data_IF_047852771930
#
_entry.id   IF_047852771930
#
_cell.length_a   1.000
_cell.length_b   1.000
_cell.length_c   1.000
_cell.angle_alpha   90.00
_cell.angle_beta   90.00
_cell.angle_gamma   90.00
#
_symmetry.space_group_name_H-M   'P 1'
#
loop_
_entity.id
_entity.type
_entity.pdbx_description
1 polymer ?
#
# COMPACT_ATOMS: atom_id res chain seq x y z
N UNK A 1 -3.78 -14.30 11.15
CA UNK A 1 -4.56 -15.53 10.82
C UNK A 1 -5.21 -15.58 9.48
N UNK A 2 -4.73 -16.34 8.50
CA UNK A 2 -5.63 -16.22 7.18
C UNK A 2 -7.11 -16.39 6.98
N UNK A 3 -7.16 -16.09 6.26
CA UNK A 3 -8.93 -16.16 6.38
C UNK A 3 -9.42 -17.80 5.12
N UNK A 4 -9.64 -18.32 5.94
CA UNK A 4 -9.69 -20.32 5.40
C UNK A 4 -11.28 -20.11 5.51
N UNK A 5 -12.45 -19.63 5.75
CA UNK A 5 -13.72 -20.16 5.75
C UNK A 5 -14.67 -19.47 4.81
N UNK A 6 -15.24 -20.25 4.19
CA UNK A 6 -16.88 -18.85 3.14
C UNK A 6 -17.11 -18.15 4.27
N UNK A 7 -17.80 -18.84 5.51
CA UNK A 7 -18.02 -17.67 6.38
C UNK A 7 -16.99 -16.26 6.90
N UNK A 8 -16.13 -16.31 6.21
CA UNK A 8 -15.61 -15.33 7.15
C UNK A 8 -15.15 -14.09 5.57
N UNK A 9 -15.17 -14.74 4.60
CA UNK A 9 -15.14 -14.79 2.94
C UNK A 9 -16.55 -13.78 2.81
N UNK A 10 -17.64 -14.44 3.26
CA UNK A 10 -19.07 -13.83 2.66
C UNK A 10 -18.81 -12.38 3.75
N UNK A 11 -18.61 -12.19 4.81
CA UNK A 11 -18.36 -11.44 6.41
C UNK A 11 -17.78 -9.95 5.64
N UNK A 12 -16.51 -10.41 4.62
CA UNK A 12 -15.60 -9.24 4.11
C UNK A 12 -16.55 -8.85 2.76
N UNK A 13 -16.74 -9.87 1.97
CA UNK A 13 -17.35 -9.64 0.89
C UNK A 13 -18.76 -8.43 1.51
N UNK A 14 -19.63 -8.79 2.37
CA UNK A 14 -20.65 -7.58 2.84
C UNK A 14 -20.23 -6.81 3.34
N UNK A 15 -18.87 -6.53 4.46
CA UNK A 15 -18.02 -4.89 4.24
C UNK A 15 -18.00 -4.27 3.19
N UNK A 16 -17.38 -4.50 2.31
CA UNK A 16 -17.22 -4.02 0.56
C UNK A 16 -18.18 -3.25 0.24
N UNK A 17 -19.33 -4.64 0.29
CA UNK A 17 -20.44 -4.43 -0.20
C UNK A 17 -21.30 -3.15 0.26
N UNK A 18 -21.16 -3.18 2.01
CA UNK A 18 -21.48 -1.99 2.66
C UNK A 18 -20.97 -0.55 2.63
N UNK A 19 -20.00 -0.42 2.19
CA UNK A 19 -19.13 0.39 1.94
C UNK A 19 -19.24 1.34 0.32
N UNK A 20 -19.20 0.26 -0.68
CA UNK A 20 -19.62 0.58 -2.43
C UNK A 20 -21.16 1.39 -2.00
N UNK A 21 -21.99 0.43 -1.18
CA UNK A 21 -23.37 1.18 -0.75
C UNK A 21 -23.46 2.41 -0.31
N UNK A 22 -22.47 3.02 0.47
CA UNK A 22 -22.36 4.15 1.17
C UNK A 22 -22.33 5.16 0.53
N UNK A 23 -21.21 5.17 -0.26
CA UNK A 23 -20.34 6.25 -1.03
C UNK A 23 -20.72 6.15 -2.72
N UNK A 24 -21.48 5.46 -3.01
CA UNK A 24 -21.86 5.41 -4.28
C UNK A 24 -21.19 5.01 -5.47
N UNK A 25 -21.18 5.25 -6.77
CA UNK A 25 -20.41 4.96 -7.83
C UNK A 25 -19.11 5.97 -8.11
N UNK A 26 -19.81 7.20 -7.67
CA UNK A 26 -18.88 8.83 -7.83
C UNK A 26 -17.57 8.44 -6.97
N UNK A 27 -17.31 7.46 -6.03
CA UNK A 27 -16.09 7.05 -5.53
C UNK A 27 -15.28 6.14 -5.23
N UNK A 28 -13.93 6.14 -5.80
CA UNK A 28 -13.46 4.72 -6.12
C UNK A 28 -13.00 4.13 -4.54
N UNK A 29 -13.10 2.82 -4.92
CA UNK A 29 -13.02 1.92 -3.62
C UNK A 29 -11.61 1.00 -3.62
N UNK A 30 -10.31 1.27 -2.71
CA UNK A 30 -10.04 0.01 -3.45
C UNK A 30 -9.60 -0.58 -1.98
N UNK A 31 -9.23 -2.00 -1.90
CA UNK A 31 -9.37 -2.98 -1.00
C UNK A 31 -8.05 -3.42 -0.68
N UNK A 32 -7.78 -3.45 0.68
CA UNK A 32 -6.67 -4.03 1.27
C UNK A 32 -6.71 -5.59 1.49
N UNK A 33 -5.85 -6.71 0.94
CA UNK A 33 -6.19 -8.07 1.56
C UNK A 33 -4.93 -7.73 2.80
N UNK A 34 -4.59 -7.55 2.68
CA UNK A 34 -2.67 -7.24 3.23
C UNK A 34 -2.49 -9.20 3.26
N UNK A 35 -2.58 -10.01 2.13
CA UNK A 35 -1.86 -11.18 2.50
C UNK A 35 -2.63 -12.46 3.15
N UNK A 36 -3.86 -11.64 3.39
CA UNK A 36 -4.61 -12.62 4.58
C UNK A 36 -5.26 -13.67 4.33
N UNK A 37 -4.99 -14.19 2.79
CA UNK A 37 -5.98 -15.17 2.39
C UNK A 37 -4.70 -15.93 2.08
N UNK A 38 -5.07 -17.37 1.91
CA UNK A 38 -4.63 -18.64 1.20
C UNK A 38 -4.78 -18.30 0.08
N UNK A 39 -4.23 -18.45 -0.86
CA UNK A 39 -3.90 -18.24 -2.63
C UNK A 39 -5.41 -18.64 -3.21
N UNK A 40 -5.95 -19.92 -2.49
CA UNK A 40 -7.65 -19.88 -3.38
C UNK A 40 -8.67 -19.39 -2.63
N UNK A 41 -8.60 -18.83 -1.75
CA UNK A 41 -9.52 -17.57 -0.88
C UNK A 41 -9.53 -16.42 -1.39
N UNK A 42 -8.28 -15.99 -2.05
CA UNK A 42 -7.66 -14.79 -2.53
C UNK A 42 -8.46 -15.25 -3.88
N UNK A 43 -8.38 -15.97 -4.59
CA UNK A 43 -8.88 -16.01 -5.60
C UNK A 43 -10.64 -16.04 -5.59
N UNK A 44 -11.32 -16.96 -4.73
CA UNK A 44 -12.46 -16.48 -4.48
C UNK A 44 -13.29 -14.99 -4.25
N UNK A 45 -12.65 -14.72 -3.28
CA UNK A 45 -12.89 -13.53 -2.27
C UNK A 45 -12.58 -12.04 -3.55
N UNK A 46 -11.73 -12.20 -4.60
CA UNK A 46 -11.31 -11.66 -5.85
C UNK A 46 -12.31 -11.30 -6.68
N UNK A 47 -13.03 -12.28 -6.58
CA UNK A 47 -13.53 -13.05 -7.86
C UNK A 47 -15.52 -12.29 -7.33
N UNK A 48 -15.13 -12.30 -6.08
CA UNK A 48 -16.97 -11.94 -5.34
C UNK A 48 -16.67 -10.38 -5.34
N UNK A 49 -15.13 -9.65 -5.40
CA UNK A 49 -15.40 -8.23 -5.66
C UNK A 49 -15.75 -7.74 -6.88
N UNK A 50 -15.69 -8.83 -8.06
CA UNK A 50 -15.91 -7.89 -9.47
C UNK A 50 -17.12 -7.39 -9.58
N UNK A 51 -18.39 -7.73 -8.81
CA UNK A 51 -19.44 -7.00 -8.91
C UNK A 51 -19.19 -4.90 -8.54
N UNK A 52 -18.52 -5.31 -7.75
CA UNK A 52 -18.69 -4.28 -6.49
C UNK A 52 -17.75 -3.22 -7.46
N UNK A 53 -16.53 -3.54 -8.33
CA UNK A 53 -15.91 -2.66 -9.10
C UNK A 53 -14.76 -2.20 -8.41
N UNK A 54 -14.04 -2.45 -7.53
CA UNK A 54 -12.50 -2.00 -6.79
C UNK A 54 -12.09 -1.30 -7.97
N UNK A 55 -11.08 0.11 -7.23
CA UNK A 55 -9.99 0.38 -7.75
C UNK A 55 -8.98 -0.57 -8.59
N UNK A 56 -8.48 -1.16 -7.19
CA UNK A 56 -8.14 -2.52 -7.08
C UNK A 56 -7.80 -3.06 -6.10
N UNK A 57 -7.85 -4.47 -5.99
CA UNK A 57 -7.37 -5.67 -5.08
C UNK A 57 -5.96 -5.38 -4.41
N UNK A 58 -5.50 -5.13 -3.23
CA UNK A 58 -3.75 -4.84 -2.67
C UNK A 58 -3.59 -6.00 -1.92
N UNK A 59 -2.28 -6.69 -2.43
CA UNK A 59 -1.82 -8.27 -1.80
C UNK A 59 -2.90 -9.04 -1.02
N UNK A 60 -3.14 -9.42 -2.69
CA UNK A 60 -4.08 -10.68 -2.79
C UNK A 60 -3.34 -12.14 -2.12
N UNK A 61 -1.46 -11.71 -2.22
CA UNK A 61 -1.28 -13.03 -2.38
C UNK A 61 0.14 -12.56 -1.25
N UNK A 62 0.51 -14.00 -0.78
CA UNK A 62 1.69 -13.88 -0.07
C UNK A 62 2.69 -13.36 -0.99
N UNK A 63 4.16 -12.11 -0.97
CA UNK A 63 5.12 -11.85 -1.70
C UNK A 63 5.95 -12.70 -2.42
N UNK A 64 6.46 -13.98 -1.27
CA UNK A 64 7.46 -14.71 -1.09
C UNK A 64 7.15 -15.63 -2.38
N UNK A 65 6.06 -16.33 -2.36
CA UNK A 65 5.84 -16.82 -3.95
C UNK A 65 4.67 -16.29 -5.29
N UNK A 66 5.18 -15.64 -6.16
CA UNK A 66 4.60 -14.96 -7.00
C UNK A 66 3.84 -15.78 -8.06
N UNK A 67 4.53 -17.14 -7.71
CA UNK A 67 2.99 -17.96 -8.68
C UNK A 67 1.39 -18.20 -8.24
N UNK A 68 1.14 -17.99 -7.26
CA UNK A 68 0.18 -17.59 -6.75
C UNK A 68 -1.01 -15.90 -7.22
N UNK A 69 -0.24 -15.63 -7.17
CA UNK A 69 -0.71 -14.10 -8.14
C UNK A 69 -0.62 -14.06 -9.13
N UNK A 70 0.28 -14.34 -10.07
CA UNK A 70 0.73 -14.72 -11.14
C UNK A 70 -0.81 -15.13 -11.90
N UNK A 71 -1.20 -16.43 -11.01
CA UNK A 71 -2.25 -17.34 -11.62
C UNK A 71 -3.65 -16.59 -11.33
N UNK A 72 -3.80 -16.09 -10.49
CA UNK A 72 -5.16 -14.65 -9.64
C UNK A 72 -5.09 -13.78 -10.89
N UNK A 73 -4.08 -13.05 -10.91
CA UNK A 73 -3.77 -11.82 -12.24
C UNK A 73 -4.60 -12.51 -13.67
N UNK A 74 -4.01 -13.38 -14.03
CA UNK A 74 -4.40 -13.76 -15.33
C UNK A 74 -6.36 -14.47 -14.83
N UNK A 75 -6.36 -14.68 -14.05
CA UNK A 75 -8.05 -14.74 -13.74
C UNK A 75 -8.99 -14.17 -13.72
N UNK A 76 -8.79 -12.36 -12.97
CA UNK A 76 -9.70 -11.81 -12.85
C UNK A 76 -9.81 -10.34 -13.52
N UNK A 77 -10.84 -9.93 -13.46
CA UNK A 77 -10.71 -8.31 -14.37
C UNK A 77 -10.45 -7.44 -13.21
N UNK A 78 -10.56 -7.91 -11.63
CA UNK A 78 -10.12 -6.65 -10.97
C UNK A 78 -8.93 -6.44 -10.83
N UNK A 79 -7.98 -5.02 -11.37
CA UNK A 79 -7.05 -4.44 -10.98
C UNK A 79 -6.38 -5.02 -9.70
N UNK A 80 -5.28 -6.02 -9.74
CA UNK A 80 -4.44 -6.36 -8.64
C UNK A 80 -3.66 -5.31 -8.34
N UNK A 81 -2.93 -4.55 -7.14
CA UNK A 81 -2.34 -3.81 -6.51
C UNK A 81 -1.03 -4.66 -5.40
N UNK A 82 0.47 -4.49 -5.96
CA UNK A 82 1.18 -5.00 -4.82
C UNK A 82 2.84 -4.51 -4.88
N UNK A 83 3.11 -4.45 -3.74
CA UNK A 83 4.57 -3.73 -4.25
C UNK A 83 5.48 -3.51 -2.72
N UNK A 84 4.71 -3.98 -1.32
CA UNK A 84 5.57 -2.55 -0.55
C UNK A 84 5.85 -4.02 0.53
N UNK A 85 6.42 -4.91 -0.11
CA UNK A 85 7.63 -5.69 0.93
C UNK A 85 8.05 -6.49 -0.47
N UNK A 86 8.54 -5.86 -1.67
CA UNK A 86 9.54 -5.87 -2.88
C UNK A 86 10.46 -4.80 -2.33
N UNK A 87 12.20 -5.46 -2.67
CA UNK A 87 13.03 -4.70 -2.27
C UNK A 87 13.90 -4.56 -3.46
N UNK A 88 13.60 -3.18 -4.17
CA UNK A 88 14.67 -2.81 -4.94
C UNK A 88 13.91 -3.53 -6.09
N UNK A 89 14.27 -2.70 -7.37
CA UNK A 89 13.82 -3.08 -8.93
C UNK A 89 14.33 -4.57 -9.24
N UNK A 90 14.94 -5.11 -8.72
CA UNK A 90 14.92 -6.49 -8.87
C UNK A 90 13.79 -7.83 -7.99
N UNK A 91 13.40 -7.21 -7.17
CA UNK A 91 12.11 -7.83 -6.17
C UNK A 91 11.17 -7.52 -7.34
N UNK A 92 10.75 -5.93 -7.74
CA UNK A 92 9.91 -6.11 -8.75
C UNK A 92 9.72 -6.30 -9.87
N UNK A 93 11.26 -7.13 -11.08
CA UNK A 93 11.36 -7.09 -11.96
C UNK A 93 10.69 -8.18 -12.31
N UNK A 94 10.10 -9.14 -11.68
CA UNK A 94 9.15 -10.47 -12.07
C UNK A 94 7.73 -10.34 -12.03
N UNK A 95 6.75 -9.57 -11.29
CA UNK A 95 5.54 -8.24 -11.05
C UNK A 95 5.91 -7.52 -12.41
N UNK A 96 6.13 -7.11 -12.96
CA UNK A 96 6.53 -6.19 -14.11
C UNK A 96 6.53 -7.25 -15.47
N UNK A 97 7.99 -8.09 -15.85
CA UNK A 97 8.14 -8.57 -16.62
C UNK A 97 7.06 -9.65 -16.89
N UNK A 98 6.28 -10.12 -16.21
CA UNK A 98 4.86 -11.22 -16.28
C UNK A 98 3.63 -10.26 -16.24
N UNK A 99 3.58 -9.19 -15.71
CA UNK A 99 2.34 -8.80 -15.65
C UNK A 99 1.48 -8.89 -14.72
N UNK A 100 1.59 -9.16 -13.30
CA UNK A 100 1.15 -10.14 -12.26
C UNK A 100 -0.10 -8.66 -11.74
N UNK A 101 0.29 -7.68 -12.09
CA UNK A 101 -0.37 -6.73 -11.21
C UNK A 101 -0.47 -5.21 -12.40
N UNK A 102 -1.58 -4.22 -11.76
CA UNK A 102 -1.94 -3.19 -12.52
C UNK A 102 -0.96 -1.89 -11.97
N UNK A 103 -1.21 -2.46 -10.80
CA UNK A 103 -0.45 -1.26 -9.95
C UNK A 103 0.42 -1.55 -8.82
N UNK A 104 1.86 -1.21 -9.07
CA UNK A 104 2.68 -0.86 -8.25
C UNK A 104 2.63 -0.08 -6.85
N UNK A 105 3.24 -0.23 -6.30
CA UNK A 105 3.04 -0.07 -4.84
C UNK A 105 4.25 -0.14 -4.10
N UNK A 106 5.71 0.41 -4.58
CA UNK A 106 6.50 0.26 -3.63
C UNK A 106 6.52 1.22 -2.28
N UNK A 107 7.13 0.78 -1.05
CA UNK A 107 7.57 1.62 -0.39
C UNK A 107 8.95 2.71 -0.36
N UNK A 108 8.74 3.43 -0.47
CA UNK A 108 10.10 4.25 -0.46
C UNK A 108 11.56 4.08 0.15
N UNK A 109 11.35 3.40 1.45
CA UNK A 109 12.15 3.26 2.74
C UNK A 109 12.44 1.36 2.47
N UNK A 110 11.51 0.79 1.67
CA UNK A 110 12.08 -0.27 1.56
C UNK A 110 12.27 -0.93 0.22
N UNK A 111 12.02 -0.18 -0.12
CA UNK A 111 12.22 -0.54 -2.57
C UNK A 111 13.85 0.11 -2.45
N UNK A 112 14.35 0.88 -1.62
CA UNK A 112 15.56 1.43 -1.73
C UNK A 112 15.61 3.04 -2.12
N UNK A 113 14.99 3.75 -1.61
CA UNK A 113 14.71 5.10 -1.75
C UNK A 113 14.71 5.82 -3.31
N UNK A 114 14.61 7.28 -3.09
CA UNK A 114 14.02 7.99 -3.92
C UNK A 114 14.12 7.32 -5.37
N UNK A 115 15.80 7.08 -5.77
CA UNK A 115 15.82 6.81 -7.09
C UNK A 115 15.84 5.13 -7.54
N UNK A 116 15.54 4.52 -6.25
CA UNK A 116 15.60 3.15 -6.84
C UNK A 116 13.07 3.69 -6.88
N UNK A 117 12.79 3.63 -6.29
CA UNK A 117 11.55 4.13 -6.62
C UNK A 117 11.37 4.73 -8.22
N UNK A 118 11.89 5.48 -8.49
CA UNK A 118 11.45 6.50 -9.61
C UNK A 118 12.39 5.00 -10.71
N UNK A 119 13.37 4.28 -10.65
CA UNK A 119 13.60 3.32 -11.44
C UNK A 119 12.38 2.60 -11.50
N UNK A 120 11.91 1.95 -10.41
CA UNK A 120 10.83 0.79 -10.79
C UNK A 120 9.48 1.60 -11.19
N UNK A 121 9.24 2.82 -11.01
CA UNK A 121 8.33 3.61 -11.71
C UNK A 121 8.76 3.43 -13.42
N UNK A 122 9.65 3.58 -13.41
CA UNK A 122 9.83 3.82 -15.01
C UNK A 122 9.87 2.33 -15.65
N UNK A 123 10.28 1.31 -14.93
CA UNK A 123 9.96 -0.05 -15.59
C UNK A 123 8.58 -0.18 -15.49
N UNK A 124 7.53 0.00 -14.45
CA UNK A 124 5.92 -0.13 -15.03
C UNK A 124 5.76 0.53 -16.27
N UNK A 125 6.37 1.62 -15.95
CA UNK A 125 5.78 2.85 -17.12
C UNK A 125 6.04 2.03 -18.20
N UNK A 126 7.02 1.64 -18.91
CA UNK A 126 6.95 0.59 -20.37
C UNK A 126 6.10 -0.68 -20.25
N UNK A 127 5.17 -1.13 -19.07
CA UNK A 127 4.14 -2.15 -18.97
C UNK A 127 3.02 -1.22 -19.04
N UNK A 128 2.61 -0.12 -18.96
CA UNK A 128 1.88 0.70 -18.64
C UNK A 128 1.02 0.82 -17.31
N UNK A 129 1.60 0.06 -16.45
CA UNK A 129 1.75 -0.29 -14.91
C UNK A 129 1.42 1.12 -13.98
N UNK A 130 0.54 1.48 -13.40
CA UNK A 130 0.53 2.76 -12.59
C UNK A 130 1.53 2.34 -11.35
N UNK A 131 1.63 3.33 -10.51
CA UNK A 131 2.45 3.73 -9.54
C UNK A 131 1.59 4.45 -8.35
N UNK A 132 1.25 3.52 -7.40
CA UNK A 132 1.17 3.86 -6.10
C UNK A 132 1.87 3.77 -4.60
N UNK A 133 2.65 5.06 -4.17
CA UNK A 133 3.50 4.25 -3.32
C UNK A 133 3.05 3.94 -2.08
N UNK A 134 3.19 2.81 -1.47
CA UNK A 134 2.88 2.31 0.00
C UNK A 134 3.31 3.64 0.73
N UNK A 135 2.93 4.16 1.88
CA UNK A 135 3.61 4.86 2.59
C UNK A 135 2.45 4.58 4.68
N UNK A 136 2.80 3.33 4.93
CA UNK A 136 1.96 3.11 6.59
C UNK A 136 2.65 3.65 7.72
N UNK A 137 4.27 3.90 7.70
CA UNK A 137 5.06 4.60 8.62
C UNK A 137 5.44 5.97 8.90
N UNK A 138 4.61 6.87 8.67
CA UNK A 138 4.69 8.11 8.52
C UNK A 138 4.96 9.34 7.73
N UNK A 139 5.51 10.54 8.40
CA UNK A 139 5.31 11.36 7.63
C UNK A 139 6.86 12.01 6.40
N UNK A 140 7.75 11.48 6.87
CA UNK A 140 8.88 11.40 6.29
C UNK A 140 9.16 10.55 4.88
N UNK A 141 8.09 9.58 4.81
CA UNK A 141 8.15 9.00 3.92
C UNK A 141 6.82 9.27 2.74
N UNK A 142 5.77 10.00 3.65
CA UNK A 142 4.90 10.78 2.42
C UNK A 142 6.24 12.02 1.50
N UNK A 143 6.76 12.50 2.65
CA UNK A 143 7.41 13.53 2.11
C UNK A 143 8.36 12.83 1.26
N UNK A 144 8.73 12.18 1.30
CA UNK A 144 9.96 11.60 -0.05
C UNK A 144 9.22 11.09 -0.90
N UNK A 145 7.68 9.62 -0.97
CA UNK A 145 6.98 9.74 -1.94
C UNK A 145 6.58 10.65 -2.98
N UNK A 146 5.97 12.10 -2.60
CA UNK A 146 5.13 13.09 -3.38
C UNK A 146 6.39 13.58 -3.87
N UNK A 147 7.66 13.92 -3.72
CA UNK A 147 8.69 13.95 -4.64
C UNK A 147 8.72 13.38 -5.72
N UNK A 148 8.90 11.66 -5.71
CA UNK A 148 8.82 10.61 -6.94
C UNK A 148 7.71 11.17 -7.65
N UNK A 149 6.61 10.92 -6.90
CA UNK A 149 5.39 11.44 -7.85
C UNK A 149 5.34 11.77 -8.92
N UNK A 150 5.71 13.37 -8.31
CA UNK A 150 6.05 14.55 -9.30
C UNK A 150 6.78 14.47 -10.79
N UNK A 151 7.26 13.37 -10.72
CA UNK A 151 8.65 13.24 -11.54
C UNK A 151 8.03 11.88 -12.17
N UNK A 152 6.82 11.16 -12.34
CA UNK A 152 6.63 10.18 -12.76
C UNK A 152 5.38 10.06 -13.45
N UNK A 153 5.33 10.28 -14.85
CA UNK A 153 4.17 10.07 -15.33
C UNK A 153 2.80 8.74 -15.22
N UNK A 154 3.26 8.09 -14.46
CA UNK A 154 2.28 6.58 -14.07
C UNK A 154 1.84 6.59 -12.95
N UNK A 155 2.43 7.82 -12.26
CA UNK A 155 1.76 7.85 -11.06
C UNK A 155 0.13 8.03 -10.69
N UNK A 156 -0.35 6.58 -9.82
CA UNK A 156 -1.88 7.12 -9.47
C UNK A 156 -2.46 7.90 -8.49
N UNK A 157 -1.90 7.47 -7.24
CA UNK A 157 -2.14 7.86 -6.10
C UNK A 157 -1.00 7.47 -5.00
N UNK A 158 -0.97 8.22 -3.55
CA UNK A 158 0.08 8.51 -2.54
C UNK A 158 -0.98 7.72 -1.41
N UNK A 159 -0.35 6.89 -0.65
CA UNK A 159 -1.28 6.18 0.69
C UNK A 159 -0.21 7.05 1.49
N UNK A 160 -1.16 7.69 2.59
CA UNK A 160 -0.23 8.18 4.17
C UNK A 160 -0.73 9.93 4.04
N UNK A 161 -2.09 9.85 3.95
CA UNK A 161 -2.83 11.11 4.26
C UNK A 161 -3.13 11.09 5.88
N UNK A 162 -3.01 10.23 6.64
CA UNK A 162 -3.33 10.43 8.02
C UNK A 162 -2.60 10.72 8.76
N UNK A 163 -0.95 10.76 8.23
CA UNK A 163 0.07 11.87 9.21
C UNK A 163 1.22 12.47 8.27
N UNK A 164 0.93 13.64 8.47
CA UNK A 164 1.83 14.84 7.63
C UNK A 164 2.88 15.72 8.19
N UNK A 165 3.16 15.06 9.56
CA UNK A 165 4.19 16.11 10.31
C UNK A 165 3.66 16.68 11.80
N UNK A 166 2.71 16.13 11.68
CA UNK A 166 1.39 17.39 12.98
C UNK A 166 2.39 16.73 14.36
N UNK A 167 2.95 17.68 14.97
CA UNK A 167 3.29 17.55 15.92
C UNK A 167 4.84 16.61 16.20
N UNK A 168 5.80 16.49 14.45
CA UNK A 168 6.77 16.29 14.18
C UNK A 168 7.51 16.83 13.92
N UNK A 169 7.03 18.03 12.67
CA UNK A 169 6.88 19.09 11.54
C UNK A 169 7.08 19.92 12.05
N UNK A 170 8.38 21.43 12.11
CA UNK A 170 7.97 22.82 12.28
C UNK A 170 7.09 23.12 11.79
N UNK A 171 6.62 22.52 10.07
CA UNK A 171 5.69 23.04 9.17
C UNK A 171 5.50 21.40 8.50
N UNK A 172 3.83 20.92 8.96
CA UNK A 172 3.89 19.62 8.60
C UNK A 172 3.55 19.68 6.93
N UNK A 173 3.55 18.71 6.48
CA UNK A 173 2.88 18.58 4.84
C UNK A 173 1.58 18.71 4.79
N UNK A 174 1.00 19.51 4.16
CA UNK A 174 -0.52 20.12 3.86
C UNK A 174 -1.53 18.96 3.24
N UNK A 175 -2.38 18.70 3.49
CA UNK A 175 -3.30 18.27 2.38
C UNK A 175 -4.25 19.06 2.45
N UNK A 176 -4.91 19.45 1.24
CA UNK A 176 -5.96 20.24 0.65
C UNK A 176 -6.53 19.61 -0.69
N UNK A 177 -8.10 19.60 -0.50
CA UNK A 177 -8.97 18.92 -1.71
C UNK A 177 -8.64 17.71 -1.84
N UNK A 178 -7.83 16.91 -1.76
CA UNK A 178 -7.40 15.70 -1.26
C UNK A 178 -5.88 15.52 -2.40
N UNK A 179 -5.34 16.83 -2.18
CA UNK A 179 -3.67 17.28 -2.82
C UNK A 179 -2.88 17.34 -1.59
N UNK A 180 -1.65 16.92 -2.01
CA UNK A 180 -0.51 17.73 -0.94
C UNK A 180 0.16 18.26 -1.95
N UNK A 181 0.67 19.41 -1.55
CA UNK A 181 1.58 20.77 -2.32
C UNK A 181 2.66 20.20 -2.26
N UNK A 182 3.31 20.26 -3.24
CA UNK A 182 5.21 19.78 -3.31
C UNK A 182 5.95 20.65 -2.41
N UNK A 183 6.43 20.89 -1.71
CA UNK A 183 7.20 21.10 -0.75
C UNK A 183 8.82 21.87 -1.98
N UNK A 184 8.56 23.20 -1.62
CA UNK A 184 9.98 23.89 -2.53
C UNK A 184 10.96 23.97 -1.52
N UNK A 185 11.66 23.74 -0.70
CA UNK A 185 12.65 24.23 0.28
C UNK A 185 13.47 22.64 0.19
N UNK A 186 14.95 22.74 0.12
CA UNK A 186 16.10 22.04 -0.06
C UNK A 186 15.56 20.86 0.90
N UNK A 187 16.38 19.73 0.62
CA UNK A 187 16.15 18.70 0.86
C UNK A 187 14.86 17.90 0.44
N UNK A 188 13.48 17.33 1.57
CA UNK A 188 12.52 16.72 1.33
C UNK A 188 11.64 17.74 0.99
N UNK A 189 11.95 19.08 1.81
CA UNK A 189 10.94 20.14 2.08
C UNK A 189 10.51 20.19 3.40
N UNK A 190 10.91 19.42 4.57
CA UNK A 190 10.06 19.41 5.61
C UNK A 190 11.52 19.82 6.55
N UNK A 191 11.01 20.16 8.16
CA UNK A 191 12.49 20.44 9.29
C UNK A 191 11.20 19.66 9.84
N UNK A 192 12.47 19.04 10.69
CA UNK A 192 12.01 17.85 11.72
C UNK A 192 12.14 19.04 13.27
N UNK A 193 11.25 18.98 13.71
CA UNK A 193 11.23 19.68 15.16
C UNK A 193 12.05 18.23 16.15
N UNK A 194 13.28 18.54 16.51
CA UNK A 194 14.10 17.48 17.59
C UNK A 194 13.10 17.86 19.08
N UNK A 195 12.79 18.99 19.38
CA UNK A 195 11.81 19.06 20.84
C UNK A 195 10.31 18.44 20.77
N UNK A 196 9.91 18.19 19.43
CA UNK A 196 8.58 17.45 19.59
C UNK A 196 8.72 16.42 19.48
N UNK A 197 9.82 15.60 18.96
CA UNK A 197 9.99 14.41 18.79
C UNK A 197 10.36 13.82 20.01
N UNK A 198 11.46 14.76 20.40
CA UNK A 198 11.68 14.17 22.02
C UNK A 198 10.42 13.81 22.95
N UNK A 199 9.57 14.79 23.11
CA UNK A 199 8.59 14.80 23.47
C UNK A 199 7.51 13.97 23.45
N UNK A 200 7.91 13.37 22.36
CA UNK A 200 6.49 12.30 21.78
C UNK A 200 7.25 11.16 21.99
N UNK A 201 8.80 10.79 22.07
CA UNK A 201 9.14 9.78 22.32
C UNK A 201 8.58 8.74 23.79
N UNK A 202 7.92 7.63 23.29
CA UNK A 202 7.41 6.52 23.94
C UNK A 202 8.20 5.16 24.14
N UNK A 203 9.03 5.94 25.73
CA UNK A 203 10.15 4.67 26.25
C UNK A 203 9.30 3.14 26.16
N UNK A 204 7.79 2.71 26.45
CA UNK A 204 6.82 1.73 27.09
C UNK A 204 6.42 1.38 25.29
N UNK A 205 6.65 1.73 24.38
CA UNK A 205 6.17 1.61 22.95
C UNK A 205 6.70 -0.11 22.88
N UNK A 206 6.14 -0.90 22.65
CA UNK A 206 6.61 -2.00 22.55
C UNK A 206 5.83 -2.94 21.19
N UNK A 207 7.15 -2.79 19.93
CA UNK A 207 6.57 -3.16 18.99
C UNK A 207 6.34 -5.44 18.89
N UNK A 208 6.51 -5.60 19.70
CA UNK A 208 6.52 -7.00 19.96
C UNK A 208 4.62 -7.05 20.09
N UNK A 209 4.03 -6.20 20.78
CA UNK A 209 2.42 -6.43 21.15
C UNK A 209 2.24 -6.54 19.87
N UNK A 210 2.64 -6.25 18.64
CA UNK A 210 1.46 -6.04 17.41
C UNK A 210 1.30 -7.02 16.63
N UNK A 211 3.20 -8.50 16.77
CA UNK A 211 3.21 -9.25 15.87
C UNK A 211 2.72 -10.43 16.39
N UNK A 212 2.50 -10.53 17.91
CA UNK A 212 1.85 -12.21 18.46
C UNK A 212 0.61 -11.97 18.95
N UNK A 213 0.59 -13.05 18.59
CA UNK A 213 -0.88 -13.02 19.26
C UNK A 213 -1.00 -13.48 21.30
N UNK A 214 -1.93 -12.60 21.52
CA UNK A 214 -2.26 -12.64 23.15
C UNK A 214 -2.25 -13.53 23.71
N UNK A 215 -3.59 -14.82 23.17
CA UNK A 215 -3.47 -15.95 23.44
C UNK A 215 -2.56 -17.17 23.93
N UNK A 216 -1.52 -17.16 23.01
CA UNK A 216 -0.94 -18.45 22.49
C UNK A 216 0.44 -17.85 22.76
N UNK A 217 1.05 -16.49 22.00
CA UNK A 217 2.11 -16.56 22.09
C UNK A 217 2.62 -16.64 20.71
N UNK A 218 1.98 -17.38 19.64
CA UNK A 218 2.39 -17.45 18.39
C UNK A 218 2.83 -16.21 17.74
N UNK A 219 3.35 -16.05 16.18
CA UNK A 219 3.88 -14.73 15.98
C UNK A 219 2.41 -14.75 14.56
N UNK A 220 1.87 -13.19 15.25
CA UNK A 220 0.71 -12.68 14.03
C UNK A 220 1.65 -11.76 13.24
N UNK A 221 1.06 -12.21 11.73
CA UNK A 221 1.90 -11.86 10.50
C UNK A 221 0.87 -10.60 10.76
N UNK A 222 1.81 -9.64 10.32
CA UNK A 222 1.53 -7.80 10.17
C UNK A 222 1.27 -7.80 8.88
#
# INVERSE_FOLDING_TARGET
>A
RHVDTPRQLDRMVARVAAVRAAVGDDVDVAVDLHRRFSPAMAAIFVRELEPLRPLFAEEPCHPDNNEPLLALARQTTVPIATGERHLTRWGFRPLVEQEMCAVLQPDIRHCGGLLEMKRIAAMAEVHQMALAPHNAAGPLGVAASVHVAATVPNFLICEGGACLGEGLFRTPLRLANGFIDLPTTPGLGVDMDDEAIEAARDATFNLRAMFWHEDDGSFADC
#
